data_IF_510222653377
#
_entry.id   IF_510222653377
#
_cell.length_a   1.000
_cell.length_b   1.000
_cell.length_c   1.000
_cell.angle_alpha   90.00
_cell.angle_beta   90.00
_cell.angle_gamma   90.00
#
_symmetry.space_group_name_H-M   'P 1'
#
loop_
_entity.id
_entity.type
_entity.pdbx_description
1 polymer ?
#
# COMPACT_ATOMS: atom_id res chain seq x y z
N UNK A 1 -4.24 -1.97 4.33
CA UNK A 1 -2.90 -2.08 5.23
C UNK A 1 -3.65 -1.70 6.34
N UNK A 2 -3.72 -0.70 7.10
CA UNK A 2 -4.52 -0.47 7.85
C UNK A 2 -5.42 -1.41 9.36
N UNK A 3 -6.24 -2.08 8.31
CA UNK A 3 -7.32 -3.13 8.57
C UNK A 3 -5.95 -4.33 9.17
N UNK A 4 -4.86 -4.93 8.19
CA UNK A 4 -4.63 -5.91 9.08
C UNK A 4 -3.74 -5.60 9.92
N UNK A 5 -2.99 -4.13 10.15
CA UNK A 5 -2.14 -3.85 11.55
C UNK A 5 -2.81 -3.75 12.51
N UNK A 6 -4.08 -3.09 12.41
CA UNK A 6 -5.03 -3.02 13.62
C UNK A 6 -4.80 -5.05 14.21
N UNK A 7 -4.94 -5.83 13.34
CA UNK A 7 -5.16 -7.03 14.03
C UNK A 7 -3.82 -7.66 14.35
N UNK A 8 -2.77 -7.26 14.12
CA UNK A 8 -1.43 -7.36 14.95
C UNK A 8 -0.54 -6.26 15.80
N UNK A 9 -1.34 -5.20 15.69
CA UNK A 9 -0.66 -4.19 16.58
C UNK A 9 -1.73 -3.36 17.44
N UNK A 10 -1.47 -3.27 19.04
CA UNK A 10 -2.30 -2.46 19.48
C UNK A 10 -2.21 -0.93 19.24
N UNK A 11 -0.99 -0.43 19.17
CA UNK A 11 -0.81 0.73 18.61
C UNK A 11 -1.45 1.38 17.52
N UNK A 12 -1.50 0.56 16.32
CA UNK A 12 -2.18 0.54 15.12
C UNK A 12 -3.77 0.71 15.76
N UNK A 13 -4.61 0.33 16.94
CA UNK A 13 -5.86 0.36 17.31
C UNK A 13 -6.10 1.54 17.73
N UNK A 14 -5.34 2.49 18.13
CA UNK A 14 -5.37 4.01 18.00
C UNK A 14 -5.03 5.02 17.18
N UNK A 15 -5.12 4.26 15.78
CA UNK A 15 -5.32 5.55 14.66
C UNK A 15 -7.11 5.20 14.20
N UNK A 16 -7.09 6.55 14.32
CA UNK A 16 -8.72 7.12 13.67
C UNK A 16 -8.84 6.63 12.57
N UNK A 17 -9.70 5.56 12.04
CA UNK A 17 -9.34 5.20 10.79
C UNK A 17 -10.53 6.00 9.72
N UNK A 18 -11.83 6.15 10.36
CA UNK A 18 -12.08 7.30 9.42
C UNK A 18 -11.63 8.63 8.84
N UNK A 19 -11.11 9.19 9.93
CA UNK A 19 -10.36 10.35 9.54
C UNK A 19 -9.24 10.70 9.16
N UNK A 20 -8.55 9.15 8.96
CA UNK A 20 -7.28 9.00 8.19
C UNK A 20 -7.63 8.41 6.73
N UNK A 21 -8.44 7.52 6.42
CA UNK A 21 -9.36 7.44 5.23
C UNK A 21 -10.00 8.47 4.93
N UNK A 22 -10.39 9.00 4.79
CA UNK A 22 -10.85 10.77 4.90
C UNK A 22 -9.95 10.99 3.98
N UNK A 23 -8.76 11.21 5.13
CA UNK A 23 -7.43 12.31 4.71
C UNK A 23 -7.06 11.46 3.27
N UNK A 24 -7.06 10.24 2.93
CA UNK A 24 -6.49 9.87 2.17
C UNK A 24 -7.40 9.56 1.02
N UNK A 25 -8.54 10.01 1.40
CA UNK A 25 -9.31 9.91 -0.05
C UNK A 25 -9.37 11.55 -0.62
N UNK A 26 -9.21 12.68 0.31
CA UNK A 26 -9.46 13.71 0.07
C UNK A 26 -8.05 14.15 -0.67
N UNK A 27 -6.53 12.88 -1.11
CA UNK A 27 -5.78 12.99 -2.00
C UNK A 27 -4.37 13.69 -0.94
N UNK A 28 -4.73 13.03 0.36
CA UNK A 28 -3.38 13.12 1.28
C UNK A 28 -2.13 12.38 0.84
N UNK A 29 -2.81 11.51 0.09
CA UNK A 29 -1.80 10.19 -0.58
C UNK A 29 -2.03 10.46 -1.71
N UNK A 30 -0.83 10.65 -3.05
CA UNK A 30 -1.17 11.05 -4.28
C UNK A 30 -0.47 9.75 -5.00
N UNK A 31 -0.67 9.57 -6.11
CA UNK A 31 0.11 8.81 -7.26
C UNK A 31 0.83 9.96 -7.61
N UNK A 32 2.27 10.16 -7.70
CA UNK A 32 2.82 11.11 -8.36
C UNK A 32 3.58 10.44 -9.80
N UNK A 33 3.80 9.57 -9.90
CA UNK A 33 4.92 8.82 -11.00
C UNK A 33 4.63 7.43 -10.80
N UNK A 34 5.06 6.59 -12.45
CA UNK A 34 4.59 4.95 -12.82
C UNK A 34 5.90 5.35 -13.32
N UNK A 35 7.04 5.57 -13.05
CA UNK A 35 8.58 5.57 -14.13
C UNK A 35 8.78 4.47 -14.85
N UNK A 36 8.18 2.67 -14.68
CA UNK A 36 8.29 1.41 -15.48
C UNK A 36 7.31 1.37 -16.28
N UNK A 37 6.17 1.99 -15.66
CA UNK A 37 4.68 1.40 -15.97
C UNK A 37 4.45 0.44 -15.27
N UNK A 38 3.32 0.41 -15.31
CA UNK A 38 1.97 -0.65 -14.23
C UNK A 38 1.50 -1.51 -15.42
N UNK A 39 2.01 -2.86 -15.55
CA UNK A 39 1.38 -3.97 -16.29
C UNK A 39 0.76 -4.91 -15.40
N UNK A 40 -0.78 -5.22 -16.39
CA UNK A 40 -1.92 -5.88 -15.63
C UNK A 40 -1.16 -7.34 -16.14
N UNK A 41 -1.24 -8.13 -14.89
CA UNK A 41 -0.72 -9.47 -15.25
C UNK A 41 -1.84 -10.37 -14.62
N UNK A 42 -2.18 -11.69 -15.22
CA UNK A 42 -2.81 -12.71 -15.14
C UNK A 42 -2.25 -13.99 -14.79
N UNK A 43 -2.48 -14.59 -13.56
CA UNK A 43 -1.80 -15.81 -12.72
C UNK A 43 -2.71 -16.50 -12.65
N UNK A 44 -2.23 -17.70 -13.10
CA UNK A 44 -3.31 -19.10 -12.89
C UNK A 44 -3.28 -20.02 -11.59
N UNK A 45 -3.92 -19.77 -10.80
CA UNK A 45 -3.93 -20.57 -9.81
C UNK A 45 -3.37 -22.29 -9.83
N UNK A 46 -3.69 -22.68 -10.87
CA UNK A 46 -3.62 -24.05 -11.22
C UNK A 46 -3.52 -24.78 -12.74
N UNK A 47 -2.67 -25.41 -12.99
CA UNK A 47 -2.15 -25.65 -14.20
C UNK A 47 -3.42 -26.01 -15.33
N UNK A 48 -4.70 -26.82 -14.24
CA UNK A 48 -5.50 -27.81 -14.78
C UNK A 48 -6.96 -27.30 -14.05
N UNK A 49 -6.92 -26.38 -14.03
CA UNK A 49 -8.43 -25.71 -13.67
C UNK A 49 -8.42 -23.87 -14.47
N UNK A 50 -9.18 -23.84 -14.87
CA UNK A 50 -9.13 -22.94 -15.94
C UNK A 50 -9.44 -21.37 -15.04
N UNK A 51 -8.79 -21.26 -13.52
CA UNK A 51 -9.08 -20.10 -12.47
C UNK A 51 -8.03 -19.32 -12.39
N UNK A 52 -8.33 -18.33 -12.62
CA UNK A 52 -7.09 -17.11 -12.90
C UNK A 52 -7.44 -15.76 -11.94
N UNK A 53 -6.42 -15.14 -11.47
CA UNK A 53 -6.62 -13.67 -10.75
C UNK A 53 -6.09 -12.50 -11.51
N UNK A 54 -6.27 -11.59 -11.66
CA UNK A 54 -5.71 -10.01 -12.43
C UNK A 54 -5.18 -9.45 -11.23
N UNK A 55 -3.93 -9.00 -11.44
CA UNK A 55 -3.14 -8.42 -10.66
C UNK A 55 -2.41 -7.15 -11.36
N UNK A 56 -1.55 -6.26 -10.40
CA UNK A 56 -0.41 -5.20 -11.48
C UNK A 56 0.88 -5.29 -11.20
N UNK A 57 1.61 -5.11 -11.92
CA UNK A 57 3.25 -5.29 -11.27
C UNK A 57 3.59 -3.83 -12.23
N UNK A 58 4.55 -3.19 -11.47
CA UNK A 58 5.37 -2.16 -11.67
C UNK A 58 5.56 -0.98 -10.57
N UNK A 59 6.52 0.06 -11.05
CA UNK A 59 6.97 0.83 -9.95
C UNK A 59 5.65 2.15 -9.71
N UNK A 60 5.55 2.59 -8.94
CA UNK A 60 4.73 3.53 -9.10
C UNK A 60 5.37 4.45 -7.47
N UNK A 61 5.64 5.65 -7.59
CA UNK A 61 5.64 7.02 -6.65
C UNK A 61 4.38 7.23 -6.61
N UNK A 62 5.10 7.75 -4.83
CA UNK A 62 3.61 8.24 -3.96
C UNK A 62 4.17 9.60 -3.58
N UNK A 63 3.29 10.57 -3.88
CA UNK A 63 3.39 12.01 -3.03
C UNK A 63 2.72 12.38 -1.61
N UNK A 64 3.29 13.19 -0.72
CA UNK A 64 1.87 14.19 0.07
C UNK A 64 2.12 15.14 -0.07
N UNK A 65 0.96 16.00 -1.04
CA UNK A 65 0.69 16.56 -0.97
C UNK A 65 0.36 17.73 -0.14
N UNK A 66 1.64 18.76 -0.01
CA UNK A 66 2.01 19.70 0.85
C UNK A 66 0.64 20.57 1.31
N UNK A 67 -0.47 20.97 0.75
CA UNK A 67 -1.76 21.49 0.97
C UNK A 67 -2.76 20.84 1.71
N UNK A 68 -2.43 18.95 1.73
CA UNK A 68 -2.88 18.18 2.23
C UNK A 68 -2.07 17.60 3.64
N UNK A 69 -0.86 18.16 3.43
CA UNK A 69 -0.06 17.49 4.33
C UNK A 69 -0.36 17.32 5.80
N UNK A 70 -0.22 16.37 6.60
CA UNK A 70 -0.38 16.01 8.12
C UNK A 70 0.26 14.96 8.34
N UNK A 71 1.67 15.30 9.15
CA UNK A 71 2.70 15.08 9.76
C UNK A 71 1.93 13.69 10.58
N UNK A 72 1.37 13.35 11.23
CA UNK A 72 0.34 12.18 11.93
C UNK A 72 0.19 11.24 11.14
N UNK A 73 -0.07 11.84 9.47
CA UNK A 73 -0.82 10.86 8.95
C UNK A 73 0.21 10.17 8.09
N UNK A 74 1.47 11.00 7.99
CA UNK A 74 2.43 10.58 6.65
C UNK A 74 3.26 9.60 7.94
N UNK A 75 2.93 9.86 9.49
CA UNK A 75 3.86 8.79 9.64
C UNK A 75 3.05 7.65 9.97
N UNK A 76 1.96 7.43 10.05
CA UNK A 76 1.03 6.15 9.32
C UNK A 76 1.31 5.87 8.68
N UNK A 77 1.21 6.42 7.13
CA UNK A 77 2.21 5.90 5.79
C UNK A 77 2.90 5.40 5.43
N UNK A 78 3.84 5.78 6.59
CA UNK A 78 5.31 4.95 6.08
C UNK A 78 5.37 4.35 7.27
N UNK A 79 4.55 4.33 8.40
CA UNK A 79 4.60 2.75 8.64
C UNK A 79 3.90 1.00 8.17
N UNK A 80 2.61 1.86 7.86
CA UNK A 80 1.81 0.67 6.88
C UNK A 80 1.84 0.35 6.03
N UNK A 81 3.33 1.15 5.07
CA UNK A 81 4.14 0.76 4.00
C UNK A 81 5.09 -0.13 4.23
N UNK A 82 5.95 0.17 5.22
CA UNK A 82 7.08 -0.69 5.83
C UNK A 82 6.13 -2.20 6.53
N UNK A 83 5.02 -2.31 6.66
CA UNK A 83 4.62 -3.21 7.36
C UNK A 83 3.88 -3.84 6.45
N UNK A 84 3.52 -3.39 5.26
CA UNK A 84 2.89 -4.13 3.65
C UNK A 84 4.36 -5.08 2.81
N UNK A 85 5.58 -4.72 3.07
CA UNK A 85 6.23 -5.38 2.86
C UNK A 85 6.83 -6.79 3.66
N UNK A 86 6.32 -6.70 4.78
CA UNK A 86 6.07 -8.23 4.92
C UNK A 86 4.63 -9.62 5.26
N UNK A 87 3.78 -8.03 4.91
CA UNK A 87 2.61 -8.67 4.95
C UNK A 87 1.66 -9.15 3.58
N UNK A 88 2.11 -7.92 2.67
CA UNK A 88 1.66 -7.99 1.63
C UNK A 88 0.45 -7.36 1.38
N UNK A 89 0.19 -7.04 -0.42
CA UNK A 89 -1.12 -6.08 -0.37
C UNK A 89 -2.25 -6.89 -0.77
N UNK A 90 -3.33 -6.14 -0.53
CA UNK A 90 -4.65 -6.59 -1.59
C UNK A 90 -4.93 -8.83 -0.84
N UNK A 91 -5.71 -8.87 -2.17
CA UNK A 91 -6.16 -10.17 -1.81
C UNK A 91 -4.82 -11.36 -2.47
N UNK A 92 -5.12 -12.66 -2.04
CA UNK A 92 -3.98 -14.12 -2.46
C UNK A 92 -2.91 -13.88 -1.92
N UNK A 93 -2.82 -12.91 -0.68
CA UNK A 93 -1.19 -12.61 -0.22
C UNK A 93 -0.62 -14.27 0.28
N UNK A 94 -1.25 -15.09 0.70
CA UNK A 94 -0.82 -16.59 0.87
C UNK A 94 -0.39 -17.86 -0.26
N UNK A 95 -0.57 -16.83 -1.03
CA UNK A 95 -0.21 -17.49 -2.40
C UNK A 95 1.03 -16.78 -3.55
N UNK A 96 1.39 -15.48 -2.50
CA UNK A 96 2.38 -14.80 -3.13
C UNK A 96 2.37 -13.45 -3.96
N UNK A 97 0.70 -13.31 -3.74
CA UNK A 97 0.26 -11.93 -4.23
C UNK A 97 0.40 -10.85 -3.24
N UNK A 98 0.65 -9.84 -4.07
CA UNK A 98 0.81 -8.65 -3.74
C UNK A 98 1.51 -7.96 -3.07
N UNK A 99 2.88 -8.96 -3.11
CA UNK A 99 4.28 -8.14 -2.74
C UNK A 99 4.68 -7.31 -2.91
N UNK A 100 5.04 -6.01 -2.31
CA UNK A 100 5.73 -4.84 -2.19
C UNK A 100 7.21 -4.69 -1.98
N UNK A 101 8.14 -3.90 -2.38
CA UNK A 101 9.07 -3.20 -1.65
C UNK A 101 8.90 -1.92 -1.35
N UNK A 102 9.04 -1.08 -0.42
CA UNK A 102 9.09 0.29 0.38
C UNK A 102 9.90 1.10 -0.07
N UNK A 103 10.28 1.86 -0.83
CA UNK A 103 11.38 2.59 -1.07
C UNK A 103 11.03 4.06 -0.69
N UNK A 104 11.17 4.83 0.90
CA UNK A 104 11.03 6.01 1.60
C UNK A 104 12.10 7.02 0.20
N UNK A 105 11.62 8.19 0.17
CA UNK A 105 12.63 8.98 -0.23
C UNK A 105 13.62 9.22 1.35
N UNK A 106 14.96 9.73 0.45
CA UNK A 106 15.92 10.00 1.47
C UNK A 106 15.52 11.11 1.99
N UNK A 107 15.51 11.55 3.35
CA UNK A 107 15.03 12.79 3.85
C UNK A 107 16.86 13.46 3.61
N UNK A 108 16.43 14.70 3.09
CA UNK A 108 17.17 14.89 3.06
C UNK A 108 17.11 16.03 4.26
N UNK A 109 18.22 15.69 5.23
CA UNK A 109 19.30 16.24 6.39
C UNK A 109 19.59 17.80 6.86
#
# INVERSE_FOLDING_TARGET
>A
LLRLARAFSAASAQIPANEFKEWVELGGVALSGYPDSIRTIRVYEHPTTNKWVVGFVGEVHFSLPKDLYSEKYAKVVDTLLKFGEYTNVGGGRSAGLGVIKYLPAERES
#
